data_IF_176072902786
#
_entry.id   IF_176072902786
#
_cell.length_a   1.000
_cell.length_b   1.000
_cell.length_c   1.000
_cell.angle_alpha   90.00
_cell.angle_beta   90.00
_cell.angle_gamma   90.00
#
_symmetry.space_group_name_H-M   'P 1'
#
loop_
_entity.id
_entity.type
_entity.pdbx_description
1 polymer ?
#
# COMPACT_ATOMS: atom_id res chain seq x y z
N UNK A 1 23.07 29.80 -40.57
CA UNK A 1 21.79 30.64 -39.55
C UNK A 1 21.46 29.24 -38.37
N UNK A 2 22.16 28.74 -37.24
CA UNK A 2 22.41 27.81 -36.82
C UNK A 2 21.41 27.98 -35.46
N UNK A 3 20.14 27.77 -35.40
CA UNK A 3 19.36 28.14 -34.26
C UNK A 3 19.39 26.63 -33.21
N UNK A 4 20.06 27.16 -32.27
CA UNK A 4 19.43 26.34 -30.93
C UNK A 4 18.34 26.22 -30.45
N UNK A 5 18.30 25.36 -30.12
CA UNK A 5 16.55 25.05 -29.31
C UNK A 5 17.06 23.95 -27.98
N UNK A 6 16.92 25.10 -26.92
CA UNK A 6 16.51 24.34 -26.41
C UNK A 6 15.28 23.48 -25.67
N UNK A 7 15.28 22.37 -25.10
CA UNK A 7 14.25 21.46 -24.77
C UNK A 7 14.50 20.41 -23.72
N UNK A 8 14.02 20.12 -22.95
CA UNK A 8 13.24 19.04 -21.87
C UNK A 8 14.43 19.47 -21.06
N UNK A 9 14.40 19.84 -19.66
CA UNK A 9 15.10 19.77 -18.37
C UNK A 9 14.30 19.76 -16.98
N UNK A 10 13.04 20.00 -17.40
CA UNK A 10 11.57 20.21 -16.37
C UNK A 10 10.80 19.17 -16.12
N UNK A 11 11.12 17.83 -16.21
CA UNK A 11 10.35 16.96 -16.04
C UNK A 11 10.99 16.25 -14.52
N UNK A 12 11.89 15.94 -15.30
CA UNK A 12 12.88 14.94 -13.95
C UNK A 12 12.74 15.08 -12.93
N UNK A 13 13.07 15.85 -11.93
CA UNK A 13 13.91 16.64 -10.79
C UNK A 13 12.68 16.35 -9.97
N UNK A 14 10.91 16.61 -10.55
CA UNK A 14 9.81 16.75 -9.47
C UNK A 14 9.48 15.12 -9.43
N UNK A 15 9.78 14.52 -10.00
CA UNK A 15 9.09 13.14 -10.08
C UNK A 15 10.16 11.90 -9.10
N UNK A 16 11.60 12.46 -9.39
CA UNK A 16 12.43 11.69 -8.13
C UNK A 16 12.38 12.60 -6.75
N UNK A 17 11.96 13.38 -6.49
CA UNK A 17 11.35 14.15 -5.42
C UNK A 17 10.21 13.54 -4.41
N UNK A 18 9.36 13.32 -5.61
CA UNK A 18 8.00 12.85 -5.38
C UNK A 18 8.11 11.21 -5.00
N UNK A 19 9.10 10.71 -5.65
CA UNK A 19 9.65 9.12 -5.32
C UNK A 19 9.84 9.43 -3.81
N UNK A 20 10.54 10.08 -3.45
CA UNK A 20 11.71 9.98 -2.36
C UNK A 20 10.52 10.27 -1.37
N UNK A 21 9.49 11.28 -1.23
CA UNK A 21 8.52 11.68 -0.48
C UNK A 21 7.69 10.70 0.10
N UNK A 22 7.16 9.85 -1.42
CA UNK A 22 6.47 8.71 -1.22
C UNK A 22 7.56 7.36 -0.47
N UNK A 23 8.60 6.81 -0.66
CA UNK A 23 9.24 6.00 0.01
C UNK A 23 9.59 6.31 1.54
N UNK A 24 9.67 7.57 1.70
CA UNK A 24 9.77 8.26 3.11
C UNK A 24 8.40 7.56 4.05
N UNK A 25 7.22 8.27 3.46
CA UNK A 25 5.89 7.98 3.80
C UNK A 25 6.07 6.27 3.73
N UNK A 26 6.17 5.87 2.83
CA UNK A 26 5.71 4.38 2.86
C UNK A 26 6.86 3.31 4.27
N UNK A 27 7.69 4.01 4.19
CA UNK A 27 8.86 3.37 5.58
C UNK A 27 8.31 4.09 7.10
N UNK A 28 7.72 5.33 6.91
CA UNK A 28 6.85 5.47 8.32
C UNK A 28 5.24 4.36 8.52
N UNK A 29 4.71 4.32 7.14
CA UNK A 29 3.64 3.63 7.25
C UNK A 29 3.72 1.98 7.87
N UNK A 30 4.50 1.26 7.06
CA UNK A 30 5.47 0.31 7.17
C UNK A 30 5.62 -0.15 8.71
N UNK A 31 6.11 0.80 9.13
CA UNK A 31 6.60 0.96 10.53
C UNK A 31 5.65 0.75 11.51
N UNK A 32 4.43 1.18 11.13
CA UNK A 32 3.42 1.52 12.57
C UNK A 32 2.66 0.04 12.26
N UNK A 33 2.40 -0.08 11.04
CA UNK A 33 1.90 -1.57 10.56
C UNK A 33 2.87 -2.66 11.30
N UNK A 34 4.20 -2.89 11.11
CA UNK A 34 5.18 -3.77 12.09
C UNK A 34 4.67 -3.33 13.11
N UNK A 35 4.65 -2.80 14.13
CA UNK A 35 4.55 -1.90 15.58
C UNK A 35 3.25 -2.69 15.79
N UNK A 36 2.10 -2.38 15.17
CA UNK A 36 0.84 -2.76 15.58
C UNK A 36 0.67 -4.25 15.81
N UNK A 37 0.95 -4.92 14.32
CA UNK A 37 1.29 -6.46 14.57
C UNK A 37 2.10 -6.80 15.82
N UNK A 38 3.29 -6.20 15.99
CA UNK A 38 3.60 -6.83 16.99
C UNK A 38 3.24 -6.69 18.98
N UNK A 39 2.56 -5.56 18.69
CA UNK A 39 2.03 -5.18 20.03
C UNK A 39 0.40 -5.86 20.46
N UNK A 40 0.16 -5.87 19.45
CA UNK A 40 -1.68 -6.06 19.41
C UNK A 40 -1.61 -7.76 19.18
N UNK A 41 -0.81 -8.37 17.90
CA UNK A 41 -0.94 -9.99 17.54
C UNK A 41 -0.03 -10.65 18.05
N UNK A 42 1.29 -9.95 18.30
CA UNK A 42 2.41 -11.01 19.35
C UNK A 42 3.09 -11.50 17.83
N UNK A 43 2.99 -10.87 16.45
CA UNK A 43 4.01 -10.83 15.14
C UNK A 43 5.02 -10.07 15.40
N UNK A 44 5.81 -10.71 14.41
CA UNK A 44 6.82 -9.43 13.66
C UNK A 44 6.16 -10.03 12.52
N UNK A 45 6.40 -9.30 11.55
CA UNK A 45 6.24 -8.63 10.35
C UNK A 45 7.42 -9.08 9.50
N UNK A 46 8.05 -10.18 8.38
CA UNK A 46 8.85 -10.56 7.90
C UNK A 46 8.29 -10.48 6.19
N UNK A 47 9.68 -10.23 5.65
CA UNK A 47 8.94 -9.86 4.10
C UNK A 47 8.24 -11.26 2.89
N UNK A 48 8.60 -12.25 4.03
CA UNK A 48 8.52 -13.76 3.51
C UNK A 48 6.94 -13.76 4.01
N UNK A 49 6.55 -13.45 5.10
CA UNK A 49 5.05 -13.25 6.02
C UNK A 49 3.93 -12.30 4.44
N UNK A 50 4.68 -11.16 3.84
CA UNK A 50 4.12 -10.39 3.28
C UNK A 50 4.03 -10.86 1.54
N UNK A 51 5.28 -11.77 1.53
CA UNK A 51 5.65 -12.73 0.11
C UNK A 51 4.30 -13.64 0.03
N UNK A 52 3.92 -14.38 1.43
CA UNK A 52 2.67 -15.41 1.30
C UNK A 52 1.28 -14.42 1.03
N UNK A 53 1.02 -13.19 1.63
CA UNK A 53 0.23 -12.82 1.31
C UNK A 53 -0.04 -12.34 -0.25
N UNK A 54 0.95 -12.24 -0.78
CA UNK A 54 0.82 -11.80 -2.77
C UNK A 54 0.88 -12.74 -2.70
N UNK A 55 1.30 -14.24 -2.45
CA UNK A 55 0.89 -15.22 -3.76
C UNK A 55 -0.29 -15.84 -3.23
N UNK A 56 -0.78 -15.55 -2.23
CA UNK A 56 -2.38 -15.73 -2.57
C UNK A 56 -3.57 -14.84 -3.22
N UNK A 57 -2.99 -13.57 -3.36
CA UNK A 57 -3.56 -13.02 -4.27
C UNK A 57 -3.81 -12.89 -5.63
N UNK A 58 -2.47 -14.07 -6.36
CA UNK A 58 -2.00 -14.54 -7.76
C UNK A 58 -2.95 -15.69 -7.40
N UNK A 59 -3.70 -16.21 -6.96
CA UNK A 59 -4.17 -18.03 -6.66
C UNK A 59 -5.78 -17.09 -7.03
N UNK A 60 -5.86 -16.15 -6.49
CA UNK A 60 -7.73 -15.81 -5.66
C UNK A 60 -8.17 -15.98 -7.10
N UNK A 61 -9.75 -15.88 -7.00
CA UNK A 61 -10.45 -15.22 -8.59
C UNK A 61 -10.89 -14.43 -8.46
N UNK A 62 -10.76 -13.42 -9.61
CA UNK A 62 -10.88 -12.25 -10.69
C UNK A 62 -11.85 -11.63 -10.30
N UNK A 63 -13.25 -12.29 -9.71
CA UNK A 63 -14.57 -11.44 -8.79
C UNK A 63 -14.33 -11.25 -7.86
N UNK A 64 -13.43 -11.68 -7.08
CA UNK A 64 -13.36 -10.91 -5.73
C UNK A 64 -12.59 -9.49 -5.63
N UNK A 65 -13.52 -8.72 -4.66
CA UNK A 65 -13.12 -7.03 -4.15
C UNK A 65 -11.69 -7.12 -3.19
N UNK A 66 -11.24 -6.23 -2.90
CA UNK A 66 -9.90 -6.33 -2.24
C UNK A 66 -9.75 -6.78 -0.73
N UNK A 67 -11.17 -6.35 -0.26
CA UNK A 67 -11.86 -6.49 1.22
C UNK A 67 -12.23 -8.30 1.08
N UNK A 68 -12.66 -9.26 0.33
CA UNK A 68 -13.46 -10.10 0.23
C UNK A 68 -11.83 -11.06 -0.03
N UNK A 69 -10.66 -10.58 -0.33
CA UNK A 69 -9.44 -11.30 -1.44
C UNK A 69 -8.74 -11.27 0.26
N UNK A 70 -8.73 -10.42 0.99
CA UNK A 70 -8.10 -10.14 2.19
C UNK A 70 -8.23 -11.01 3.04
N UNK A 71 -9.68 -11.29 3.63
CA UNK A 71 -10.26 -12.21 3.94
C UNK A 71 -10.19 -13.49 4.17
N UNK A 72 -10.13 -13.44 2.70
CA UNK A 72 -9.63 -15.28 2.34
C UNK A 72 -8.08 -15.63 3.07
N UNK A 73 -7.18 -14.19 2.63
CA UNK A 73 -6.23 -14.88 2.96
C UNK A 73 -5.71 -15.39 4.74
N UNK A 74 -7.07 -13.99 5.41
CA UNK A 74 -6.84 -13.97 6.87
C UNK A 74 -6.63 -15.04 7.18
N UNK A 75 -8.07 -15.79 6.45
CA UNK A 75 -8.54 -17.50 7.10
C UNK A 75 -7.87 -18.64 6.50
N UNK A 76 -6.56 -18.41 5.82
CA UNK A 76 -6.31 -19.40 4.77
C UNK A 76 -4.69 -19.62 5.36
N UNK A 77 -3.92 -18.55 6.16
CA UNK A 77 -2.42 -18.08 6.30
C UNK A 77 -2.35 -18.25 7.93
N UNK A 78 -1.09 -18.75 7.65
CA UNK A 78 0.10 -18.80 9.02
C UNK A 78 -0.01 -16.96 9.95
N UNK A 79 -0.14 -17.16 11.28
CA UNK A 79 -0.44 -16.02 11.97
C UNK A 79 -0.34 -14.92 11.77
N UNK A 80 1.24 -14.08 11.24
CA UNK A 80 1.86 -13.19 11.05
C UNK A 80 0.80 -12.77 9.46
N UNK A 81 1.37 -13.19 8.52
CA UNK A 81 0.71 -13.02 7.14
C UNK A 81 -0.53 -12.98 7.39
N UNK A 82 -1.49 -13.87 8.29
CA UNK A 82 -2.96 -13.58 8.33
C UNK A 82 -3.56 -12.37 8.99
N UNK A 83 -2.77 -12.20 10.15
CA UNK A 83 -2.70 -10.65 10.71
C UNK A 83 -2.60 -9.00 9.99
N UNK A 84 -1.61 -9.62 8.97
CA UNK A 84 -1.08 -8.27 7.93
C UNK A 84 -2.27 -8.25 7.36
N UNK A 85 -3.42 -8.95 7.04
CA UNK A 85 -4.40 -9.20 5.37
C UNK A 85 -5.76 -9.01 6.61
N UNK A 86 -5.89 -9.18 8.02
CA UNK A 86 -6.68 -8.84 8.50
C UNK A 86 -6.34 -7.10 8.65
N UNK A 87 -5.05 -6.75 8.78
CA UNK A 87 -5.41 -4.95 9.37
C UNK A 87 -5.14 -4.49 8.12
N UNK A 88 -5.37 -4.84 6.63
CA UNK A 88 -5.18 -4.20 5.83
C UNK A 88 -6.66 -4.51 5.64
N UNK A 89 -7.43 -4.64 6.39
CA UNK A 89 -9.12 -4.65 5.72
C UNK A 89 -9.78 -3.50 6.57
N UNK A 90 -9.05 -3.52 7.78
CA UNK A 90 -9.20 -2.30 8.64
C UNK A 90 -9.32 -0.69 7.81
N UNK A 91 -10.26 -0.19 8.57
CA UNK A 91 -10.95 1.52 8.22
C UNK A 91 -10.18 2.47 7.95
N UNK A 92 -10.04 3.16 6.82
CA UNK A 92 -8.96 4.46 6.29
C UNK A 92 -10.18 5.38 6.26
N UNK A 93 -10.50 6.30 6.98
CA UNK A 93 -11.00 7.39 6.63
C UNK A 93 -10.35 8.81 5.85
N UNK A 94 -11.16 9.00 4.78
CA UNK A 94 -10.27 10.32 3.94
C UNK A 94 -10.10 11.27 4.88
N UNK A 95 -8.86 11.95 4.52
CA UNK A 95 -8.61 13.27 4.90
C UNK A 95 -7.76 13.22 6.35
N UNK A 96 -7.73 12.19 6.38
CA UNK A 96 -6.91 12.15 7.91
C UNK A 96 -5.69 11.85 7.62
N UNK A 97 -4.54 11.80 8.56
CA UNK A 97 -2.99 11.96 8.83
C UNK A 97 -3.52 10.20 9.07
N UNK A 98 -1.95 9.41 8.46
CA UNK A 98 -2.07 7.80 8.25
C UNK A 98 -2.52 7.33 10.09
N UNK A 99 -2.92 7.04 10.41
CA UNK A 99 -3.92 6.76 11.36
C UNK A 99 -4.61 5.07 11.30
N UNK A 100 -3.85 4.06 12.19
CA UNK A 100 -4.33 2.52 12.13
C UNK A 100 -5.80 2.50 13.06
N UNK A 101 -6.92 2.74 11.94
CA UNK A 101 -7.85 2.43 12.86
C UNK A 101 -8.49 0.69 13.19
N UNK A 102 -9.14 0.35 14.36
CA UNK A 102 -9.56 -0.98 14.84
C UNK A 102 -10.98 -1.44 14.14
N UNK A 103 -11.57 -0.47 13.59
CA UNK A 103 -12.72 -0.69 12.75
C UNK A 103 -12.55 -1.36 11.71
N UNK A 104 -13.50 -2.56 11.19
CA UNK A 104 -13.28 -2.92 10.09
C UNK A 104 -13.68 -1.58 8.66
N UNK A 105 -13.69 -1.83 7.46
CA UNK A 105 -13.84 -1.20 6.58
C UNK A 105 -15.23 -1.93 6.08
N UNK A 106 -16.26 -0.85 5.56
CA UNK A 106 -17.65 -1.49 5.24
C UNK A 106 -17.91 -1.74 3.22
N UNK A 107 -16.44 -1.76 2.99
CA UNK A 107 -16.12 -1.78 1.62
C UNK A 107 -14.98 -1.66 0.92
N UNK A 108 -14.17 -2.21 -0.38
CA UNK A 108 -13.29 -1.85 -0.80
C UNK A 108 -12.68 -0.32 -0.68
N UNK A 109 -13.69 0.27 -0.83
CA UNK A 109 -12.84 2.19 -1.03
C UNK A 109 -12.94 2.80 0.56
N UNK A 110 -13.21 2.23 1.81
CA UNK A 110 -12.82 2.45 3.21
C UNK A 110 -11.35 1.61 3.20
N UNK A 111 -10.84 1.02 2.89
CA UNK A 111 -9.95 -0.04 3.47
C UNK A 111 -8.77 0.56 3.52
N UNK A 112 -8.10 -0.03 4.76
CA UNK A 112 -6.80 0.66 4.53
C UNK A 112 -5.50 0.55 3.88
N UNK A 113 -5.83 -0.66 2.76
CA UNK A 113 -4.98 -0.93 1.53
C UNK A 113 -5.02 -0.12 0.25
N UNK A 114 -6.33 0.45 0.16
CA UNK A 114 -6.75 1.54 -0.74
C UNK A 114 -5.89 2.74 -0.04
N UNK A 115 -6.37 3.11 0.99
CA UNK A 115 -5.92 4.10 1.55
C UNK A 115 -4.18 4.54 2.02
N UNK A 116 -3.80 3.36 2.16
CA UNK A 116 -1.81 3.20 1.64
C UNK A 116 -1.65 3.40 0.63
N UNK A 117 -2.74 3.03 -0.71
CA UNK A 117 -2.40 3.49 -2.25
C UNK A 117 -2.53 4.75 -2.71
N UNK A 118 -3.48 5.29 -2.51
CA UNK A 118 -3.55 6.55 -2.56
C UNK A 118 -2.73 7.50 -1.69
N UNK A 119 -2.39 7.30 -0.49
CA UNK A 119 -1.89 8.26 -0.02
C UNK A 119 0.04 8.26 -0.86
N UNK A 120 0.32 7.10 -1.05
CA UNK A 120 1.54 6.73 -1.54
C UNK A 120 1.87 7.10 -3.27
N UNK A 121 0.82 6.88 -4.12
CA UNK A 121 0.46 8.06 -5.23
C UNK A 121 0.25 9.64 -5.08
N UNK A 122 -0.38 10.39 -4.02
CA UNK A 122 -0.21 11.49 -4.02
C UNK A 122 0.77 11.68 -3.92
N UNK A 123 1.70 11.22 -2.29
CA UNK A 123 3.15 11.57 -2.80
C UNK A 123 3.90 11.62 -3.35
N UNK A 124 3.80 10.66 -4.36
CA UNK A 124 4.77 10.28 -5.37
C UNK A 124 4.86 11.47 -6.79
N UNK A 125 3.48 11.92 -6.64
CA UNK A 125 2.71 12.65 -8.24
C UNK A 125 2.26 13.97 -7.44
N UNK A 126 2.14 14.83 -6.33
CA UNK A 126 1.82 15.59 -5.58
C UNK A 126 0.15 15.76 -6.04
N UNK A 127 -0.68 14.95 -6.71
CA UNK A 127 -1.80 15.15 -6.78
C UNK A 127 -2.44 15.68 -5.04
N UNK A 128 -3.80 16.34 -5.44
CA UNK A 128 -5.00 16.05 -4.15
C UNK A 128 -5.14 15.03 -3.86
N UNK A 129 -5.27 14.74 -2.36
CA UNK A 129 -5.80 13.58 -2.24
C UNK A 129 -7.50 13.08 -2.86
N UNK A 130 -8.14 14.34 -2.41
CA UNK A 130 -9.92 14.38 -2.66
C UNK A 130 -9.58 13.58 -4.35
N UNK A 131 -8.66 14.41 -4.89
CA UNK A 131 -8.71 13.76 -6.23
C UNK A 131 -8.35 12.93 -6.73
N UNK A 132 -7.49 12.16 -6.46
CA UNK A 132 -6.76 10.90 -6.03
C UNK A 132 -7.95 9.41 -5.51
N UNK A 133 -8.59 9.63 -4.52
CA UNK A 133 -9.50 9.37 -4.12
C UNK A 133 -10.88 9.41 -5.62
N UNK A 134 -11.40 10.21 -5.70
CA UNK A 134 -12.58 10.29 -6.33
C UNK A 134 -12.19 9.39 -7.80
N UNK A 135 -10.85 9.80 -8.49
CA UNK A 135 -10.61 8.81 -9.24
C UNK A 135 -10.41 7.64 -9.13
N UNK A 136 -9.69 6.87 -8.09
CA UNK A 136 -9.59 5.24 -7.98
C UNK A 136 -11.20 5.30 -7.96
N UNK A 137 -12.30 5.42 -6.66
CA UNK A 137 -13.54 5.43 -6.22
C UNK A 137 -14.25 4.75 -7.86
N UNK A 138 -13.98 5.73 -8.80
CA UNK A 138 -14.76 5.80 -10.36
C UNK A 138 -14.10 4.69 -11.04
N UNK A 139 -12.71 4.50 -10.90
CA UNK A 139 -12.83 2.99 -11.70
C UNK A 139 -12.97 1.97 -10.89
N UNK A 140 -12.69 1.51 -9.14
CA UNK A 140 -13.18 0.70 -8.46
C UNK A 140 -14.65 0.57 -8.30
N UNK A 141 -15.24 1.46 -9.31
CA UNK A 141 -16.85 1.36 -9.63
C UNK A 141 -17.31 0.80 -11.22
N UNK A 142 -15.93 0.99 -12.10
CA UNK A 142 -16.49 0.57 -13.53
C UNK A 142 -16.44 -0.50 -13.82
N UNK A 143 -16.37 -0.51 -14.77
CA UNK A 143 -16.04 -1.81 -15.42
C UNK A 143 -14.80 -2.59 -15.67
N UNK A 144 -14.52 -3.73 -15.10
CA UNK A 144 -12.99 -4.04 -14.57
C UNK A 144 -12.64 -3.37 -13.43
N UNK A 145 -13.39 -3.09 -12.62
CA UNK A 145 -13.42 -2.60 -11.00
C UNK A 145 -12.39 -3.32 -10.36
N UNK A 146 -13.11 -4.56 -10.12
CA UNK A 146 -12.00 -5.72 -9.43
C UNK A 146 -10.83 -5.95 -10.06
N UNK A 147 -10.65 -6.34 -11.03
CA UNK A 147 -9.40 -6.56 -11.54
C UNK A 147 -8.60 -5.18 -11.24
N UNK A 148 -8.61 -4.14 -11.08
CA UNK A 148 -7.82 -2.57 -10.89
C UNK A 148 -7.57 -2.91 -9.52
N UNK A 149 -8.82 -3.39 -8.36
CA UNK A 149 -8.64 -3.58 -7.11
C UNK A 149 -7.94 -4.30 -6.91
N UNK A 150 -7.50 -5.54 -7.49
CA UNK A 150 -6.35 -6.97 -7.35
C UNK A 150 -5.08 -5.56 -8.16
N UNK A 151 -5.10 -4.76 -8.99
CA UNK A 151 -3.93 -4.51 -9.44
C UNK A 151 -3.53 -3.33 -7.75
N UNK A 152 -4.09 -2.76 -7.79
CA UNK A 152 -4.54 -2.22 -5.92
C UNK A 152 -3.56 -2.57 -4.85
N UNK A 153 -4.32 -4.09 -4.90
CA UNK A 153 -3.76 -4.75 -3.58
C UNK A 153 -1.92 -5.29 -3.72
N UNK A 154 -2.14 -5.68 -5.28
CA UNK A 154 -0.84 -6.68 -5.94
C UNK A 154 0.67 -5.34 -5.21
N UNK A 155 0.15 -4.09 -5.86
CA UNK A 155 0.89 -2.72 -5.49
C UNK A 155 1.22 -2.53 -4.09
N UNK A 156 0.36 -2.75 -3.16
CA UNK A 156 0.10 -2.36 -2.01
C UNK A 156 0.94 -2.92 -1.42
N UNK A 157 1.11 -4.56 -1.23
CA UNK A 157 1.78 -5.49 -0.81
C UNK A 157 3.17 -5.66 -1.49
N UNK A 158 3.45 -5.10 -2.88
CA UNK A 158 4.97 -4.77 -3.23
C UNK A 158 5.34 -3.57 -2.57
N UNK A 159 4.80 -2.93 -2.31
CA UNK A 159 5.50 -1.56 -1.38
C UNK A 159 5.73 -1.87 -0.07
N UNK A 160 5.08 -2.90 0.81
CA UNK A 160 5.01 -2.99 1.94
C UNK A 160 6.28 -4.41 1.97
N UNK A 161 6.20 -5.20 1.31
CA UNK A 161 7.10 -6.14 0.57
C UNK A 161 9.00 -5.59 0.72
N UNK A 162 9.02 -4.61 0.09
CA UNK A 162 10.01 -3.85 -0.19
C UNK A 162 10.93 -2.92 0.78
N UNK A 163 9.81 -2.18 1.34
CA UNK A 163 10.13 -1.69 2.51
C UNK A 163 10.65 -2.24 3.62
N UNK A 164 9.55 -3.28 4.18
CA UNK A 164 9.70 -4.35 5.26
C UNK A 164 11.40 -4.64 4.98
N UNK A 165 11.78 -5.16 4.04
CA UNK A 165 12.74 -5.80 3.23
C UNK A 165 14.41 -4.47 3.71
N UNK A 166 13.66 -3.02 3.30
CA UNK A 166 14.18 -1.42 3.21
C UNK A 166 14.61 -1.58 5.25
N UNK A 167 13.78 -1.53 6.09
CA UNK A 167 13.60 -1.35 7.31
C UNK A 167 14.71 -2.55 7.98
N UNK A 168 14.35 -4.02 7.87
CA UNK A 168 14.92 -4.99 8.21
C UNK A 168 17.07 -4.74 7.96
N UNK A 169 17.20 -4.48 6.49
CA UNK A 169 18.77 -3.94 6.01
C UNK A 169 19.03 -3.04 7.29
N UNK A 170 18.44 -1.72 7.51
CA UNK A 170 18.65 -0.82 7.85
C UNK A 170 18.35 -1.03 9.48
N UNK A 171 18.02 -2.20 10.33
CA UNK A 171 18.12 -2.78 11.52
C UNK A 171 19.09 -3.31 11.82
N UNK A 172 19.71 -3.46 10.77
CA UNK A 172 20.51 -5.17 11.41
C UNK A 172 21.87 -4.14 11.09
N UNK A 173 22.40 -3.09 10.31
CA UNK A 173 23.34 -1.81 10.01
C UNK A 173 23.64 -1.37 11.14
N UNK A 174 22.69 -0.77 11.66
CA UNK A 174 22.22 -0.25 13.44
C UNK A 174 23.17 -0.95 14.26
N UNK A 175 23.06 -2.36 14.66
CA UNK A 175 23.32 -3.39 15.65
C UNK A 175 24.75 -4.22 15.44
N UNK A 176 25.34 -3.79 14.21
CA UNK A 176 26.53 -4.18 13.71
C UNK A 176 27.89 -3.12 14.07
#
# INVERSE_FOLDING_TARGET
>A
MDESSHGDGYGSGHIEAGREKATILGMVMVLQLRRRLALHDGVDLTEADVAQVFAFTETMDDSLGIIDTLEGAARAMDPAPAALARLLVHRDPPGSRFELHEEHANGDLDCLALGMFIRLNVAAHGFEDAVERQAVALRLEGTGGTAYGREILQRVLTDIHDLTRMQRIMEDRHRG
#
